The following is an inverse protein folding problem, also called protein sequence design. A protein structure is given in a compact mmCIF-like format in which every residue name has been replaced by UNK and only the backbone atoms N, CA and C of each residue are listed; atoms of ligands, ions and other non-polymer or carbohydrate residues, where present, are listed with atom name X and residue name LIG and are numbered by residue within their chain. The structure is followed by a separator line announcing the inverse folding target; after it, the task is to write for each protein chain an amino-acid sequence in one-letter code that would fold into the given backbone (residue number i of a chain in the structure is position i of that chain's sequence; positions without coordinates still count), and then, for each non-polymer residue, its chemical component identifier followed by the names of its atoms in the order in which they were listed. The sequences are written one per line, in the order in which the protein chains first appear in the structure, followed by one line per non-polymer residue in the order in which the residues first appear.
data_IF_087369892669
#
_entry.id   IF_087369892669
#
_cell.length_a   1.000
_cell.length_b   1.000
_cell.length_c   1.000
_cell.angle_alpha   90.00
_cell.angle_beta   90.00
_cell.angle_gamma   90.00
#
_symmetry.space_group_name_H-M   'P 1'
#
loop_
_entity.id
_entity.type
_entity.pdbx_description
1 polymer ?
#
# COMPACT_ATOMS: atom_id res chain seq x y z
N UNK A 1 12.22 1.83 -11.61
CA UNK A 1 12.19 1.78 -10.16
C UNK A 1 11.81 2.32 -9.23
N UNK A 2 11.61 1.76 -8.22
CA UNK A 2 11.07 2.57 -6.83
C UNK A 2 12.34 3.01 -6.26
N UNK A 3 12.66 4.13 -6.20
CA UNK A 3 14.02 4.71 -5.04
C UNK A 3 13.54 4.06 -3.80
N UNK A 4 14.96 4.34 -2.92
CA UNK A 4 14.87 4.07 -1.54
C UNK A 4 13.75 5.12 -1.06
N UNK A 5 13.64 6.29 -0.97
CA UNK A 5 12.69 7.14 -0.68
C UNK A 5 11.48 6.99 -0.87
N UNK A 6 10.86 6.50 -2.21
CA UNK A 6 10.04 6.54 -2.66
C UNK A 6 9.52 4.73 -1.79
N UNK A 7 9.57 3.89 -1.73
CA UNK A 7 9.59 2.90 -0.82
C UNK A 7 9.25 3.56 0.59
N UNK A 8 10.34 4.11 1.42
CA UNK A 8 10.09 4.42 2.71
C UNK A 8 9.21 5.27 2.69
N UNK A 9 8.41 6.26 1.50
CA UNK A 9 7.34 6.69 1.62
C UNK A 9 5.99 5.82 1.67
N UNK A 10 6.20 5.32 0.60
CA UNK A 10 4.86 4.29 0.53
C UNK A 10 4.47 3.17 1.73
N UNK A 11 5.64 2.80 2.36
CA UNK A 11 5.21 2.16 3.70
C UNK A 11 5.03 2.92 4.32
N UNK A 12 5.37 4.14 4.90
CA UNK A 12 4.55 5.11 5.49
C UNK A 12 3.20 5.78 5.68
N UNK A 13 2.61 5.68 4.36
CA UNK A 13 1.70 5.48 3.65
C UNK A 13 0.78 4.39 3.68
N UNK A 14 1.24 3.25 3.77
CA UNK A 14 1.11 1.73 4.33
C UNK A 14 0.53 2.03 5.54
N UNK A 15 1.55 2.42 5.99
CA UNK A 15 1.04 2.76 7.98
C UNK A 15 -0.01 3.12 8.39
N UNK A 16 0.00 4.38 7.12
CA UNK A 16 -0.69 5.61 7.56
C UNK A 16 -2.79 4.98 7.79
N UNK A 17 -2.67 4.43 6.30
CA UNK A 17 -3.98 3.59 5.53
C UNK A 17 -4.29 2.45 6.90
N UNK A 18 -3.65 1.95 7.02
CA UNK A 18 -3.46 0.91 8.25
C UNK A 18 -4.27 0.98 9.39
N UNK A 19 -3.52 1.89 9.70
CA UNK A 19 -4.35 2.67 10.87
C UNK A 19 -5.41 3.61 10.67
N UNK A 20 -5.77 4.29 9.84
CA UNK A 20 -6.56 5.23 9.58
C UNK A 20 -8.10 4.05 9.09
N UNK A 21 -8.98 4.01 10.46
CA UNK A 21 -10.54 3.45 10.35
C UNK A 21 -11.42 4.12 9.15
N UNK A 22 -10.88 5.41 9.21
CA UNK A 22 -12.19 6.02 8.35
C UNK A 22 -12.21 5.89 6.89
N UNK A 23 -13.51 6.05 6.06
CA UNK A 23 -13.41 5.97 4.47
C UNK A 23 -12.46 6.46 3.77
N UNK A 24 -11.98 5.87 2.84
CA UNK A 24 -11.24 6.51 1.86
C UNK A 24 -11.55 7.83 0.98
N UNK A 25 -10.95 8.54 0.75
CA UNK A 25 -11.44 9.91 -0.13
C UNK A 25 -11.19 9.45 -1.35
N UNK A 26 -11.36 10.06 -2.31
CA UNK A 26 -11.35 10.04 -3.75
C UNK A 26 -9.45 10.08 -4.04
N UNK A 27 -9.52 11.34 -3.47
CA UNK A 27 -8.03 11.89 -3.42
C UNK A 27 -7.30 10.87 -2.64
N UNK A 28 -7.51 9.65 -1.84
CA UNK A 28 -6.10 9.20 -1.05
C UNK A 28 -6.52 7.64 -2.32
N UNK A 29 -7.83 7.44 -3.48
CA UNK A 29 -7.35 6.31 -3.85
C UNK A 29 -6.33 6.00 -4.72
N UNK A 30 -6.08 7.28 -5.26
CA UNK A 30 -4.62 6.95 -6.40
C UNK A 30 -3.59 6.67 -5.58
N UNK A 31 -3.07 6.96 -4.07
CA UNK A 31 -2.00 7.02 -3.14
C UNK A 31 -2.16 5.24 -2.71
N UNK A 32 -3.52 4.82 -2.37
CA UNK A 32 -3.72 3.28 -2.28
C UNK A 32 -3.52 2.87 -3.15
N UNK A 33 -3.67 2.78 -4.53
CA UNK A 33 -3.61 2.17 -5.82
C UNK A 33 -1.87 2.08 -5.86
N UNK A 34 -1.53 3.06 -5.84
CA UNK A 34 0.25 3.06 -5.90
C UNK A 34 0.88 2.28 -4.93
N UNK A 35 0.55 2.34 -3.51
CA UNK A 35 0.68 1.85 -2.63
C UNK A 35 0.84 0.04 -2.63
N UNK A 36 -0.13 -0.16 -3.20
CA UNK A 36 -0.82 -2.07 -3.86
C UNK A 36 0.21 -2.34 -5.17
N UNK A 37 0.31 -1.56 -5.89
CA UNK A 37 0.91 -1.79 -6.95
C UNK A 37 2.93 -1.67 -6.55
N UNK A 38 3.59 -1.20 -5.55
CA UNK A 38 4.59 -1.02 -4.87
C UNK A 38 4.27 -2.44 -4.09
N UNK A 39 3.27 -2.91 -3.43
CA UNK A 39 3.93 -4.20 -2.53
C UNK A 39 3.47 -5.32 -3.41
N UNK A 40 2.92 -5.53 -4.66
CA UNK A 40 3.14 -6.41 -5.80
C UNK A 40 4.03 -6.65 -6.38
N UNK A 41 4.94 -5.21 -6.81
CA UNK A 41 5.75 -5.17 -7.16
C UNK A 41 6.78 -6.37 -6.48
N UNK A 42 7.04 -5.71 -5.34
CA UNK A 42 8.20 -6.49 -4.56
C UNK A 42 7.38 -7.93 -3.70
N UNK A 43 6.23 -8.46 -4.30
CA UNK A 43 6.22 -9.52 -4.16
C UNK A 43 6.67 -10.38 -4.96
N UNK A 44 6.28 -10.02 -6.03
CA UNK A 44 6.78 -10.93 -7.56
C UNK A 44 8.43 -10.57 -8.09
N UNK A 45 8.73 -9.22 -7.81
CA UNK A 45 9.79 -8.76 -8.30
C UNK A 45 10.58 -9.30 -7.65
N UNK A 46 11.08 -8.48 -6.39
CA UNK A 46 11.60 -8.41 -5.11
C UNK A 46 11.64 -9.87 -4.62
N UNK A 47 10.45 -10.72 -4.22
CA UNK A 47 10.55 -11.75 -3.33
C UNK A 47 10.55 -10.88 -1.78
N UNK A 48 10.38 -10.17 -1.51
CA UNK A 48 10.35 -9.54 -0.70
C UNK A 48 9.29 -9.04 0.18
N UNK A 49 8.49 -9.69 0.95
CA UNK A 49 7.35 -8.82 0.96
C UNK A 49 7.15 -7.74 2.32
N UNK A 50 7.11 -6.83 2.43
CA UNK A 50 7.17 -5.53 3.11
C UNK A 50 5.50 -5.61 4.00
N UNK A 51 4.94 -6.21 3.73
CA UNK A 51 3.77 -6.15 4.59
C UNK A 51 2.93 -7.82 4.15
N UNK A 52 1.68 -8.60 5.72
CA UNK A 52 1.20 -9.63 5.69
C UNK A 52 0.09 -9.59 4.21
N UNK A 53 -0.28 -10.67 4.17
CA UNK A 53 -1.16 -11.21 3.22
C UNK A 53 -2.79 -10.43 3.65
N UNK A 54 -2.84 -10.70 4.77
CA UNK A 54 -3.97 -10.07 5.56
C UNK A 54 -3.95 -8.15 5.59
N UNK A 55 -2.62 -8.02 5.43
CA UNK A 55 -2.43 -6.35 5.52
C UNK A 55 -2.83 -5.88 4.50
N UNK A 56 -2.76 -6.73 3.36
CA UNK A 56 -2.51 -6.21 1.72
C UNK A 56 -4.50 -6.32 1.68
N UNK A 57 -4.97 -7.48 2.23
CA UNK A 57 -6.45 -7.80 2.41
C UNK A 57 -7.20 -6.62 2.73
N UNK A 58 -6.85 -6.26 3.75
CA UNK A 58 -7.28 -4.83 4.10
C UNK A 58 -7.47 -3.80 3.64
N UNK A 59 -5.76 -3.60 3.13
CA UNK A 59 -5.55 -2.62 2.20
C UNK A 59 -6.93 -2.06 0.53
N UNK A 60 -6.59 -3.62 0.45
CA UNK A 60 -7.72 -3.64 -1.37
C UNK A 60 -8.92 -3.94 -0.93
N UNK A 61 -9.98 -3.98 0.58
CA UNK A 61 -11.16 -3.88 0.97
C UNK A 61 -10.97 -2.43 1.36
N UNK A 62 -10.55 -1.87 1.32
CA UNK A 62 -10.57 -0.47 1.65
C UNK A 62 -10.12 0.10 0.31
N UNK A 63 -9.64 0.12 -0.75
CA UNK A 63 -10.03 0.44 -2.36
C UNK A 63 -11.44 0.53 -2.70
N UNK A 64 -11.77 -0.81 -2.33
CA UNK A 64 -13.29 -1.63 -3.38
C UNK A 64 -14.21 -0.68 -2.72
N UNK A 65 -14.09 -0.07 -1.55
CA UNK A 65 -15.76 0.88 -0.49
C UNK A 65 -15.75 2.35 -1.45
#
# INVERSE_FOLDING_TARGET
MYSKETTQQLQKITGTFLKKTESISKGDIDALREVLRFHEYRYYIINDPLISDSEYDQLFKRLEK
#
